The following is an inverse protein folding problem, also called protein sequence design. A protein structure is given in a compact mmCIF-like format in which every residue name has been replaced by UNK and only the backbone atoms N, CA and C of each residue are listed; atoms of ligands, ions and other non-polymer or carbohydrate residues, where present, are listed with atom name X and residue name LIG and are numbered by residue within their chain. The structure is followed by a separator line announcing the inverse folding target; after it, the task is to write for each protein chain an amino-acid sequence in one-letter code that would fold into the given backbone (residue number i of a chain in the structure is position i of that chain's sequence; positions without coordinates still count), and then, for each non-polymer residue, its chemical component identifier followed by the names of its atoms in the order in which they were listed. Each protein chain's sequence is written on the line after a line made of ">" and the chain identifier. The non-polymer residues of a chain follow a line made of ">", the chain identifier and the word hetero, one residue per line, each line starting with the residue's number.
data_IF_824922432428
#
_entry.id   IF_824922432428
#
_cell.length_a   1.000
_cell.length_b   1.000
_cell.length_c   1.000
_cell.angle_alpha   90.00
_cell.angle_beta   90.00
_cell.angle_gamma   90.00
#
_symmetry.space_group_name_H-M   'P 1'
#
loop_
_entity.id
_entity.type
_entity.pdbx_description
1 polymer ?
#
# COMPACT_ATOMS: atom_id res chain seq x y z
N UNK A 1 18.33 5.78 13.22
CA UNK A 1 17.78 4.69 13.79
C UNK A 1 17.85 3.49 13.90
N UNK A 2 18.61 2.70 14.73
CA UNK A 2 18.50 1.69 14.54
C UNK A 2 17.26 0.36 14.83
N UNK A 3 16.57 -0.02 14.15
CA UNK A 3 15.29 -0.26 15.04
C UNK A 3 15.27 -1.36 15.45
N UNK A 4 16.62 -1.98 15.76
CA UNK A 4 16.77 -3.50 16.46
C UNK A 4 16.83 -3.29 18.35
N UNK A 5 15.86 -2.07 18.43
CA UNK A 5 14.74 -1.92 19.67
C UNK A 5 14.03 -3.29 19.55
N UNK A 6 14.28 -4.33 20.27
CA UNK A 6 13.62 -5.39 20.77
C UNK A 6 12.14 -4.75 21.16
N UNK A 7 11.40 -4.92 20.97
CA UNK A 7 10.05 -4.17 21.76
C UNK A 7 9.68 -5.07 22.94
N UNK A 8 10.35 -5.08 23.78
CA UNK A 8 10.30 -5.12 25.12
C UNK A 8 8.62 -5.80 25.39
N UNK A 9 7.88 -7.21 25.39
CA UNK A 9 7.10 -7.36 25.86
C UNK A 9 6.04 -7.24 24.78
N UNK A 10 6.84 -7.33 23.70
CA UNK A 10 5.26 -7.51 22.41
C UNK A 10 6.23 -9.08 21.59
N UNK A 11 5.16 -10.17 21.77
CA UNK A 11 5.14 -11.46 20.86
C UNK A 11 4.83 -11.23 19.25
N UNK A 12 5.73 -11.04 18.42
CA UNK A 12 5.83 -10.77 17.34
C UNK A 12 5.12 -11.88 16.54
N UNK A 13 3.96 -11.48 15.97
CA UNK A 13 2.93 -12.58 14.99
C UNK A 13 3.21 -12.42 13.68
N UNK A 14 3.43 -13.76 12.98
CA UNK A 14 3.60 -13.91 11.65
C UNK A 14 2.27 -14.48 10.83
N UNK A 15 1.47 -13.94 10.20
CA UNK A 15 0.72 -14.46 9.21
C UNK A 15 1.68 -15.17 7.98
N UNK A 16 1.17 -16.77 7.79
CA UNK A 16 2.21 -17.56 7.20
C UNK A 16 1.38 -18.47 6.18
N UNK A 17 1.05 -18.24 5.25
CA UNK A 17 0.39 -18.81 4.15
C UNK A 17 1.43 -20.15 2.93
N UNK A 18 1.31 -21.42 4.17
CA UNK A 18 2.31 -22.74 3.20
C UNK A 18 1.14 -23.38 2.02
N UNK A 19 2.59 -24.18 1.04
CA UNK A 19 1.58 -25.01 1.01
C UNK A 19 1.46 -26.38 1.18
N UNK A 20 0.55 -26.92 2.06
CA UNK A 20 0.28 -28.04 3.14
C UNK A 20 0.16 -29.46 1.89
N UNK A 21 -0.36 -29.34 0.82
CA UNK A 21 -0.65 -29.71 -0.48
C UNK A 21 0.22 -30.46 -1.22
N UNK A 22 1.11 -31.40 -0.82
CA UNK A 22 2.18 -32.29 -1.70
C UNK A 22 1.99 -31.58 -3.46
N UNK A 23 0.59 -32.14 -3.69
CA UNK A 23 0.31 -32.88 -5.24
C UNK A 23 0.29 -31.10 -5.86
N UNK A 24 1.11 -31.06 -7.07
CA UNK A 24 1.70 -29.89 -8.32
C UNK A 24 0.01 -29.57 -8.70
N UNK A 25 -1.16 -30.97 -8.92
CA UNK A 25 -2.13 -30.57 -9.31
C UNK A 25 -3.68 -29.89 -8.51
N UNK A 26 -3.48 -30.04 -7.04
CA UNK A 26 -3.94 -29.75 -6.31
C UNK A 26 -4.40 -28.03 -6.65
N UNK A 27 -5.78 -27.63 -6.94
CA UNK A 27 -6.31 -26.17 -7.20
C UNK A 27 -5.91 -25.20 -6.19
N UNK A 28 -5.34 -23.77 -5.97
CA UNK A 28 -4.96 -22.85 -5.04
C UNK A 28 -5.97 -22.80 -3.89
N UNK A 29 -6.94 -23.12 -3.98
CA UNK A 29 -8.13 -22.78 -3.02
C UNK A 29 -7.93 -24.21 -2.15
N UNK A 30 -7.24 -24.94 -2.31
CA UNK A 30 -7.51 -26.15 -1.35
C UNK A 30 -5.94 -26.68 -0.85
N UNK A 31 -4.90 -26.14 -1.64
CA UNK A 31 -3.43 -26.39 -1.93
C UNK A 31 -2.96 -25.63 -0.34
N UNK A 32 -3.21 -24.87 0.60
CA UNK A 32 -2.55 -24.40 1.27
C UNK A 32 -3.51 -24.27 2.25
N UNK A 33 -2.35 -23.84 3.65
CA UNK A 33 -2.94 -23.54 4.81
C UNK A 33 -1.93 -22.26 5.27
N UNK A 34 -2.82 -21.43 6.44
CA UNK A 34 -2.53 -20.45 7.08
C UNK A 34 -2.19 -20.67 7.81
N UNK A 35 -0.93 -19.88 9.14
CA UNK A 35 -0.94 -20.25 10.20
C UNK A 35 -0.66 -19.03 11.11
N UNK A 36 -1.08 -18.87 12.18
CA UNK A 36 -0.68 -17.96 13.23
C UNK A 36 1.26 -18.59 13.81
N UNK A 37 2.17 -17.81 13.41
CA UNK A 37 3.68 -18.17 13.81
C UNK A 37 4.13 -17.14 14.76
N UNK A 38 4.84 -17.65 15.94
CA UNK A 38 5.22 -16.58 17.03
C UNK A 38 6.63 -16.42 15.90
N UNK A 39 7.28 -15.02 16.27
CA UNK A 39 8.04 -14.70 15.49
C UNK A 39 9.82 -15.27 16.35
N UNK A 40 9.62 -15.44 17.33
CA UNK A 40 10.65 -16.32 17.94
C UNK A 40 10.65 -17.90 17.91
N UNK A 41 10.01 -18.58 17.34
CA UNK A 41 9.68 -19.76 16.65
C UNK A 41 10.94 -20.30 16.41
N UNK A 42 12.08 -21.25 17.13
CA UNK A 42 13.34 -21.46 16.67
C UNK A 42 13.13 -22.40 15.04
N UNK A 43 13.86 -21.87 14.25
CA UNK A 43 14.11 -22.30 12.70
C UNK A 43 13.75 -21.04 12.16
N UNK A 44 12.90 -19.51 12.77
CA UNK A 44 13.10 -18.71 12.08
C UNK A 44 14.47 -17.99 11.66
N UNK A 45 14.67 -17.16 10.66
CA UNK A 45 15.80 -16.66 10.38
C UNK A 45 14.80 -15.56 9.71
N UNK A 46 15.52 -14.20 10.36
CA UNK A 46 15.62 -12.79 10.08
C UNK A 46 16.21 -12.44 9.57
N UNK A 47 16.33 -11.91 8.11
CA UNK A 47 16.83 -11.14 7.33
C UNK A 47 17.51 -10.05 7.64
N UNK A 48 18.49 -9.38 6.69
CA UNK A 48 18.55 -7.45 7.56
C UNK A 48 17.19 -6.98 6.85
N UNK A 49 17.27 -5.66 7.22
CA UNK A 49 16.14 -4.83 6.74
C UNK A 49 16.51 -4.26 5.27
N UNK A 50 15.69 -4.22 4.60
CA UNK A 50 16.04 -3.99 2.84
C UNK A 50 16.01 -2.56 3.18
N UNK A 51 17.18 -1.61 1.97
CA UNK A 51 17.02 -0.64 1.40
C UNK A 51 16.09 -0.46 0.34
N UNK A 52 14.95 0.20 0.48
CA UNK A 52 13.66 0.44 -0.41
C UNK A 52 14.27 1.78 -0.81
N UNK A 53 13.53 1.77 -2.18
CA UNK A 53 13.27 3.15 -2.63
C UNK A 53 12.27 5.15 -2.07
N UNK A 54 11.38 4.45 -1.23
CA UNK A 54 10.59 5.07 -0.40
C UNK A 54 9.82 3.92 0.67
N UNK A 55 9.11 5.04 1.38
CA UNK A 55 8.48 4.06 3.12
C UNK A 55 9.76 3.30 3.89
N UNK A 56 11.26 4.23 3.98
CA UNK A 56 12.45 3.83 4.33
C UNK A 56 12.26 3.28 6.13
N UNK A 57 11.58 4.29 6.46
CA UNK A 57 11.06 3.75 8.10
C UNK A 57 10.54 2.46 7.98
N UNK A 58 9.60 1.60 7.79
CA UNK A 58 9.00 0.72 7.81
C UNK A 58 9.98 -0.06 7.57
N UNK A 59 9.85 -1.58 8.38
CA UNK A 59 11.18 -2.58 8.13
C UNK A 59 10.69 -3.80 7.38
N UNK A 60 10.66 -3.83 6.68
CA UNK A 60 10.98 -4.99 5.10
C UNK A 60 12.33 -5.50 5.37
N UNK A 61 11.85 -6.80 5.28
CA UNK A 61 12.69 -7.99 5.49
C UNK A 61 12.49 -9.46 4.84
N UNK A 62 13.17 -10.05 4.41
CA UNK A 62 13.41 -11.46 3.81
C UNK A 62 13.18 -12.51 5.71
N UNK A 63 12.02 -13.42 5.42
CA UNK A 63 12.02 -14.38 6.42
C UNK A 63 12.71 -16.00 5.98
N UNK A 64 13.29 -16.56 6.44
CA UNK A 64 13.77 -18.26 6.30
C UNK A 64 13.02 -18.83 7.21
N UNK A 65 12.14 -20.07 6.79
CA UNK A 65 11.66 -21.20 7.76
C UNK A 65 12.22 -22.28 8.11
N UNK A 66 13.22 -22.90 8.48
CA UNK A 66 13.93 -23.63 8.72
C UNK A 66 13.55 -24.61 9.71
N UNK A 67 12.96 -26.16 9.16
CA UNK A 67 12.46 -26.79 10.51
C UNK A 67 11.44 -26.55 11.11
N UNK A 68 10.58 -25.28 11.03
CA UNK A 68 9.47 -24.31 11.72
C UNK A 68 8.89 -25.55 12.30
N UNK A 69 8.73 -25.70 13.77
CA UNK A 69 7.33 -26.41 14.46
C UNK A 69 6.36 -25.68 14.87
N UNK A 70 5.10 -25.47 14.03
CA UNK A 70 4.14 -24.80 14.61
C UNK A 70 2.63 -25.49 14.57
N UNK A 71 2.49 -25.32 16.03
CA UNK A 71 1.01 -25.95 16.48
C UNK A 71 -0.12 -26.47 16.12
N UNK A 72 -0.32 -27.22 15.99
CA UNK A 72 -2.05 -27.60 14.74
C UNK A 72 -3.27 -26.61 15.39
N UNK A 73 -2.99 -25.99 16.52
CA UNK A 73 -4.21 -25.23 17.24
C UNK A 73 -3.65 -23.50 16.64
N UNK A 74 -3.14 -23.29 15.69
CA UNK A 74 -1.82 -21.85 15.42
C UNK A 74 -2.33 -22.19 13.68
N UNK A 75 -3.63 -23.28 13.25
CA UNK A 75 -4.04 -23.10 11.69
C UNK A 75 -4.82 -22.05 12.27
N UNK A 76 -5.01 -20.84 11.17
CA UNK A 76 -5.85 -20.30 10.55
C UNK A 76 -6.97 -20.43 9.55
N UNK A 77 -8.39 -20.61 10.31
CA UNK A 77 -9.23 -21.38 9.50
C UNK A 77 -9.05 -23.06 9.35
N UNK A 78 -9.60 -23.76 8.46
CA UNK A 78 -9.48 -24.81 8.26
C UNK A 78 -7.99 -25.02 7.36
N UNK A 79 -7.16 -26.74 7.86
CA UNK A 79 -6.55 -26.89 6.70
C UNK A 79 -6.96 -26.68 4.99
N UNK A 80 -6.33 -26.40 4.23
CA UNK A 80 -6.52 -26.50 2.68
C UNK A 80 -7.16 -25.56 2.56
N UNK A 81 -7.69 -24.44 3.23
CA UNK A 81 -8.54 -23.14 3.18
C UNK A 81 -7.41 -21.73 3.28
N UNK A 82 -6.32 -21.54 3.32
CA UNK A 82 -5.52 -20.83 3.59
C UNK A 82 -5.74 -19.90 2.73
N UNK A 83 -5.44 -20.25 1.06
CA UNK A 83 -5.70 -19.27 0.18
C UNK A 83 -7.11 -18.66 -0.17
N UNK A 84 -8.36 -19.21 0.36
CA UNK A 84 -9.29 -18.45 0.59
C UNK A 84 -9.40 -17.18 2.30
N UNK A 85 -8.75 -17.21 3.18
CA UNK A 85 -8.40 -16.66 4.12
C UNK A 85 -7.80 -15.54 3.72
N UNK A 86 -6.37 -15.89 2.67
CA UNK A 86 -5.83 -14.44 1.96
C UNK A 86 -6.71 -13.42 1.58
N UNK A 87 -7.29 -14.69 0.72
CA UNK A 87 -8.04 -13.53 -0.70
C UNK A 87 -9.26 -12.63 0.05
N UNK A 88 -10.12 -13.22 1.56
CA UNK A 88 -10.36 -12.34 2.11
C UNK A 88 -10.02 -11.25 2.96
N UNK A 89 -8.98 -11.88 2.94
CA UNK A 89 -7.74 -10.46 4.03
C UNK A 89 -8.08 -8.86 2.89
N UNK A 90 -7.98 -9.68 1.49
CA UNK A 90 -7.52 -8.34 0.58
C UNK A 90 -8.77 -7.32 0.47
N UNK A 91 -9.85 -7.99 0.73
CA UNK A 91 -11.50 -7.32 0.74
C UNK A 91 -11.22 -6.07 1.92
N UNK A 92 -10.54 -6.63 2.82
CA UNK A 92 -10.39 -5.59 4.25
C UNK A 92 -9.35 -4.56 4.06
N UNK A 93 -8.12 -5.17 3.67
CA UNK A 93 -6.94 -4.30 3.64
C UNK A 93 -6.71 -2.94 2.55
N UNK A 94 -7.14 -3.31 1.35
CA UNK A 94 -7.11 -2.77 0.28
C UNK A 94 -7.67 -1.57 0.42
N UNK A 95 -9.02 -1.10 0.94
CA UNK A 95 -9.37 0.04 1.44
C UNK A 95 -8.68 0.63 2.49
N UNK A 96 -7.48 0.20 3.09
CA UNK A 96 -6.94 0.74 3.90
C UNK A 96 -5.75 1.27 3.23
N UNK A 97 -4.84 0.49 2.27
CA UNK A 97 -4.08 1.22 1.10
C UNK A 97 -4.65 1.69 0.34
N UNK A 98 -5.89 2.12 0.18
CA UNK A 98 -6.15 3.21 -0.97
C UNK A 98 -6.60 4.47 0.06
N UNK A 99 -6.75 4.52 1.37
CA UNK A 99 -6.51 5.22 2.08
C UNK A 99 -5.25 5.86 2.49
N UNK A 100 -4.11 4.84 2.25
CA UNK A 100 -2.80 5.34 2.65
C UNK A 100 -2.49 6.53 1.13
N UNK A 101 -2.30 6.04 0.56
CA UNK A 101 -2.39 6.68 -0.98
C UNK A 101 -3.25 7.57 -1.16
N UNK A 102 -4.10 8.24 -0.60
CA UNK A 102 -5.14 9.45 -0.93
C UNK A 102 -4.65 9.92 -0.09
N UNK A 103 -3.88 9.84 1.39
CA UNK A 103 -3.26 10.52 2.18
C UNK A 103 -2.26 11.10 1.75
N UNK A 104 -1.42 10.80 0.97
CA UNK A 104 -0.26 10.79 0.55
C UNK A 104 -0.19 11.87 -0.91
N UNK A 105 -1.53 11.64 -1.36
CA UNK A 105 -1.86 12.63 -2.78
C UNK A 105 -2.30 13.71 -2.28
N UNK A 106 -3.08 13.68 -1.32
CA UNK A 106 -3.35 15.02 -0.22
C UNK A 106 -2.57 15.99 0.21
N UNK A 107 -1.49 15.23 0.82
CA UNK A 107 -0.20 16.15 1.34
C UNK A 107 0.39 16.63 0.05
N UNK A 108 0.50 15.78 -1.10
CA UNK A 108 1.09 16.36 -2.23
C UNK A 108 0.67 17.52 -2.80
N UNK A 109 -0.65 17.71 -2.73
CA UNK A 109 -2.11 19.00 -3.17
C UNK A 109 -1.19 19.83 -1.98
N UNK A 110 -1.59 20.15 -1.08
CA UNK A 110 -1.01 20.73 0.29
C UNK A 110 0.19 21.55 0.10
N UNK A 111 1.13 20.64 -0.36
CA UNK A 111 2.27 21.45 -0.50
C UNK A 111 2.80 21.95 -1.77
N UNK A 112 2.15 21.69 -2.71
CA UNK A 112 2.55 21.90 -4.20
C UNK A 112 1.37 23.60 -4.21
N UNK A 113 0.21 23.13 -3.45
CA UNK A 113 -0.49 24.66 -3.25
C UNK A 113 0.09 25.75 -2.39
N UNK A 114 0.78 25.48 -1.05
CA UNK A 114 1.53 26.31 -0.79
C UNK A 114 2.55 26.76 -1.08
N UNK A 115 3.63 26.07 -1.93
CA UNK A 115 4.58 26.84 -2.32
C UNK A 115 4.01 27.59 -3.49
N UNK A 116 2.91 26.99 -4.14
CA UNK A 116 2.80 27.94 -5.57
C UNK A 116 2.10 29.26 -5.16
N UNK A 117 1.63 29.61 -3.97
CA UNK A 117 1.29 30.82 -3.12
C UNK A 117 2.71 31.55 -2.64
N UNK A 118 3.18 31.19 -2.59
CA UNK A 118 4.56 31.47 -1.74
C UNK A 118 5.37 32.25 -3.30
N UNK A 119 5.72 30.95 -4.00
CA UNK A 119 6.62 31.25 -5.21
C UNK A 119 6.43 32.22 -6.28
N UNK A 120 7.01 33.47 -6.83
CA UNK A 120 7.17 34.01 -7.64
C UNK A 120 7.94 33.65 -8.98
N UNK A 121 7.16 33.85 -9.81
CA UNK A 121 8.23 33.65 -11.85
C UNK A 121 7.02 35.25 -11.91
N UNK A 122 7.64 35.45 -12.89
CA UNK A 122 7.17 36.59 -14.20
C UNK A 122 6.53 37.38 -13.52
N UNK A 123 7.28 38.21 -12.48
CA UNK A 123 6.09 39.03 -11.59
C UNK A 123 5.03 38.50 -11.00
N UNK A 124 4.49 37.52 -10.72
CA UNK A 124 3.28 37.06 -10.35
C UNK A 124 3.66 35.46 -9.53
N UNK A 125 2.84 35.30 -8.33
CA UNK A 125 2.75 34.05 -7.59
C UNK A 125 2.46 32.75 -9.00
N UNK A 126 3.42 31.90 -8.80
CA UNK A 126 2.90 30.68 -9.60
C UNK A 126 1.60 30.47 -9.70
N UNK A 127 1.09 30.21 -8.70
CA UNK A 127 -0.71 29.99 -8.34
C UNK A 127 -1.48 30.74 -9.70
N UNK A 128 -0.60 32.17 -9.71
CA UNK A 128 -1.62 32.48 -10.72
C UNK A 128 -1.44 32.39 -13.18
N UNK A 129 -0.47 31.66 -12.93
CA UNK A 129 0.01 30.81 -14.37
C UNK A 129 -1.27 29.95 -14.14
N UNK A 130 -1.73 30.18 -15.53
CA UNK A 130 -3.06 28.66 -15.71
C UNK A 130 -2.60 27.87 -15.88
N UNK A 131 -1.12 27.12 -16.07
CA UNK A 131 -0.80 26.10 -16.38
C UNK A 131 -0.58 25.79 -14.67
N UNK A 132 0.17 25.74 -14.48
CA UNK A 132 0.37 25.03 -12.46
C UNK A 132 -1.28 25.40 -11.95
N UNK A 133 -2.68 26.56 -11.99
CA UNK A 133 -3.69 25.83 -11.75
C UNK A 133 -4.49 24.81 -12.23
N UNK A 134 -4.39 24.67 -13.45
CA UNK A 134 -4.57 23.01 -14.54
C UNK A 134 -4.04 22.07 -13.49
N UNK A 135 -3.06 21.50 -13.05
CA UNK A 135 -2.06 21.11 -12.40
C UNK A 135 -2.92 20.62 -10.95
N UNK A 136 -2.66 21.83 -9.96
CA UNK A 136 -3.57 22.05 -8.81
C UNK A 136 -4.63 21.40 -8.82
N UNK A 137 -6.02 22.07 -9.78
CA UNK A 137 -7.46 21.56 -10.29
C UNK A 137 -7.40 19.84 -10.02
N UNK A 138 -6.25 19.57 -11.46
CA UNK A 138 -6.57 17.80 -11.69
C UNK A 138 -6.16 17.25 -10.48
N UNK A 139 -4.97 17.46 -9.44
CA UNK A 139 -4.72 16.63 -8.30
C UNK A 139 -5.99 16.92 -7.17
N UNK A 140 -6.41 18.29 -7.23
CA UNK A 140 -7.86 18.56 -6.21
C UNK A 140 -9.05 17.37 -6.67
N UNK A 141 -9.52 17.25 -7.96
CA UNK A 141 -10.51 15.93 -8.35
C UNK A 141 -10.10 14.43 -8.12
N UNK A 142 -8.45 14.23 -8.04
CA UNK A 142 -8.19 13.29 -7.92
C UNK A 142 -8.25 12.42 -6.61
N UNK A 143 -7.86 13.31 -6.16
CA UNK A 143 -7.88 13.30 -4.63
C UNK A 143 -9.18 12.98 -3.76
N UNK A 144 -10.38 13.82 -4.31
CA UNK A 144 -11.66 13.57 -3.55
C UNK A 144 -12.22 12.42 -4.05
N UNK A 145 -12.03 12.31 -5.60
CA UNK A 145 -12.13 10.61 -6.16
C UNK A 145 -11.93 9.70 -5.21
N UNK A 146 -10.67 9.75 -5.28
CA UNK A 146 -9.77 8.82 -4.69
C UNK A 146 -10.38 8.21 -2.95
N UNK A 147 -10.54 9.56 -2.52
CA UNK A 147 -11.52 9.51 -1.17
C UNK A 147 -12.67 8.87 -1.10
N UNK A 148 -13.36 9.93 -2.02
CA UNK A 148 -14.99 8.96 -2.22
C UNK A 148 -14.60 7.18 -2.27
N UNK A 149 -13.85 6.57 -3.45
CA UNK A 149 -13.79 5.57 -3.80
C UNK A 149 -13.30 4.75 -2.55
N UNK A 150 -12.55 5.38 -1.67
CA UNK A 150 -12.08 4.43 -0.83
C UNK A 150 -12.98 4.37 0.49
N UNK A 151 -13.44 5.57 0.71
CA UNK A 151 -14.66 4.96 1.72
C UNK A 151 -15.81 4.06 1.27
N UNK A 152 -16.47 4.27 -0.16
CA UNK A 152 -17.46 3.63 -0.55
C UNK A 152 -17.04 2.35 -0.55
N UNK A 153 -15.21 1.57 -0.74
CA UNK A 153 -15.23 0.26 -0.41
C UNK A 153 -15.37 -0.09 0.67
N UNK A 154 -14.40 0.90 1.86
CA UNK A 154 -14.57 0.50 2.93
C UNK A 154 -16.02 0.25 3.55
N UNK A 155 -17.51 1.06 3.43
CA UNK A 155 -17.99 0.78 3.50
C UNK A 155 -18.85 -0.40 3.10
N UNK A 156 -18.61 -1.37 2.10
CA UNK A 156 -19.13 -2.20 1.45
C UNK A 156 -18.79 -3.43 2.44
N UNK A 157 -17.29 -3.31 2.83
CA UNK A 157 -17.05 -4.37 3.75
C UNK A 157 -17.56 -4.17 4.98
N UNK A 158 -17.68 -3.15 5.71
CA UNK A 158 -18.69 -3.00 6.95
C UNK A 158 -20.06 -3.73 6.58
N UNK A 159 -20.66 -3.31 5.75
CA UNK A 159 -21.66 -3.55 5.19
C UNK A 159 -21.94 -5.61 4.93
N UNK A 160 -20.48 -6.25 5.34
CA UNK A 160 -20.45 -7.47 4.87
C UNK A 160 -20.74 -8.04 4.08
N UNK A 161 -20.94 -6.97 2.67
CA UNK A 161 -21.09 -7.51 1.08
C UNK A 161 -19.63 -7.78 0.60
N UNK A 162 -20.00 -8.34 0.09
CA UNK A 162 -18.52 -8.87 -1.42
C UNK A 162 -17.66 -7.40 -1.58
N UNK A 163 -16.62 -7.26 -1.01
CA UNK A 163 -15.91 -5.98 -1.57
C UNK A 163 -14.53 -5.70 -2.27
N UNK A 164 -15.28 -7.25 -2.82
CA UNK A 164 -13.64 -7.46 -4.26
C UNK A 164 -13.86 -6.07 -4.94
N UNK A 165 -15.03 -5.84 -5.83
CA UNK A 165 -15.23 -4.72 -6.99
C UNK A 165 -14.58 -3.77 -6.68
N UNK A 166 -15.01 -3.22 -5.80
CA UNK A 166 -14.72 -1.54 -4.46
C UNK A 166 -13.61 -1.74 -4.50
N UNK A 167 -12.96 -2.65 -3.73
CA UNK A 167 -11.89 -2.92 -3.00
C UNK A 167 -10.70 -2.65 -4.33
N UNK A 168 -10.72 -3.58 -4.99
CA UNK A 168 -9.41 -3.12 -6.16
C UNK A 168 -9.73 -1.91 -7.28
N UNK A 169 -10.78 -1.24 -6.94
CA UNK A 169 -11.04 -0.06 -8.31
C UNK A 169 -10.44 1.36 -7.12
N UNK A 170 -10.76 0.98 -5.98
CA UNK A 170 -10.21 2.03 -4.48
C UNK A 170 -8.64 1.84 -4.90
N UNK A 171 -8.19 0.69 -4.46
CA UNK A 171 -6.84 0.71 -4.32
C UNK A 171 -5.84 1.01 -5.87
N UNK A 172 -6.65 0.10 -6.95
CA UNK A 172 -6.04 1.32 -8.53
C UNK A 172 -6.29 2.74 -8.41
N UNK A 173 -6.69 2.94 -8.13
CA UNK A 173 -7.41 4.69 -8.58
C UNK A 173 -6.51 5.17 -7.55
N UNK A 174 -6.46 4.90 -6.52
CA UNK A 174 -5.95 6.00 -5.29
C UNK A 174 -4.44 5.49 -5.51
N UNK A 175 -3.84 4.51 -5.92
CA UNK A 175 -1.97 4.13 -6.67
C UNK A 175 -1.85 4.86 -6.97
N UNK A 176 -2.50 5.02 -8.31
CA UNK A 176 -2.23 6.06 -10.06
C UNK A 176 -2.38 7.18 -9.41
N UNK A 177 -3.18 7.94 -8.98
CA UNK A 177 -3.53 9.70 -8.58
C UNK A 177 -2.65 9.85 -7.55
N UNK A 178 -1.83 8.74 -6.21
CA UNK A 178 -0.55 9.12 -5.62
C UNK A 178 0.75 9.33 -6.32
N UNK A 179 0.73 8.48 -7.34
CA UNK A 179 2.04 8.78 -8.21
C UNK A 179 1.98 10.14 -9.26
N UNK A 180 1.04 10.22 -9.91
CA UNK A 180 0.50 11.40 -10.53
C UNK A 180 1.10 12.91 -9.83
N UNK A 181 0.19 12.41 -8.52
CA UNK A 181 0.42 14.09 -7.74
C UNK A 181 1.42 13.77 -7.37
N UNK A 182 2.23 12.96 -6.24
CA UNK A 182 3.89 13.37 -6.24
C UNK A 182 4.51 13.96 -7.58
N UNK A 183 4.55 13.41 -8.70
CA UNK A 183 5.34 13.81 -10.05
C UNK A 183 4.65 15.16 -10.10
N UNK A 184 3.41 15.61 -9.77
CA UNK A 184 3.02 17.04 -10.11
C UNK A 184 3.94 17.96 -9.24
N UNK A 185 3.85 17.54 -7.50
CA UNK A 185 4.03 18.17 -6.61
C UNK A 185 5.92 18.51 -6.79
N UNK A 186 6.42 17.05 -7.04
CA UNK A 186 7.85 17.91 -7.50
C UNK A 186 8.04 18.81 -8.41
N UNK A 187 7.23 19.01 -9.46
CA UNK A 187 6.99 19.67 -10.62
C UNK A 187 6.69 20.87 -10.55
N UNK A 188 5.95 21.27 -9.64
CA UNK A 188 5.48 22.42 -9.35
C UNK A 188 6.16 23.24 -8.43
N UNK A 189 7.50 22.74 -7.09
CA UNK A 189 8.77 23.04 -6.58
C UNK A 189 9.32 23.81 -7.78
N UNK A 190 9.53 22.89 -8.81
CA UNK A 190 10.76 22.90 -10.06
C UNK A 190 12.25 22.17 -8.97
N UNK A 191 13.42 22.51 -9.34
CA UNK A 191 14.47 22.76 -8.97
C UNK A 191 14.17 22.14 -7.28
N UNK A 192 14.02 23.06 -6.49
CA UNK A 192 13.49 22.77 -5.34
C UNK A 192 12.76 21.55 -4.79
N UNK A 193 12.51 20.85 -5.92
CA UNK A 193 11.32 19.37 -5.48
C UNK A 193 12.32 18.37 -5.95
N UNK A 194 12.97 18.79 -6.57
CA UNK A 194 14.14 17.54 -6.46
C UNK A 194 15.44 17.31 -5.80
N UNK A 195 15.21 18.77 -4.69
CA UNK A 195 16.17 18.76 -3.80
C UNK A 195 15.72 18.06 -2.14
N UNK A 196 16.47 17.28 -1.31
CA UNK A 196 16.18 16.62 -0.05
C UNK A 196 15.25 17.42 0.82
N UNK A 197 15.99 18.67 0.91
CA UNK A 197 15.30 19.59 2.23
C UNK A 197 14.18 19.86 2.13
N UNK A 198 13.40 19.58 0.39
CA UNK A 198 12.11 19.74 0.52
C UNK A 198 11.38 18.42 0.09
N UNK A 199 9.77 18.30 0.86
CA UNK A 199 9.04 17.34 1.15
C UNK A 199 8.77 16.17 -0.15
N UNK A 200 8.79 17.24 -1.22
CA UNK A 200 7.72 16.57 -1.80
C UNK A 200 8.66 15.08 -2.82
N UNK A 201 9.82 15.39 -2.50
CA UNK A 201 10.66 13.84 -3.49
C UNK A 201 10.66 13.24 -2.43
N UNK A 202 10.33 12.90 -0.67
CA UNK A 202 9.78 11.69 -0.29
C UNK A 202 8.69 11.66 -0.68
N UNK A 203 7.71 12.11 -1.27
CA UNK A 203 6.44 11.58 -1.04
C UNK A 203 6.42 10.74 -3.08
N UNK A 204 6.89 11.61 -3.59
CA UNK A 204 7.50 11.04 -4.98
C UNK A 204 8.04 9.58 -4.67
N UNK A 205 8.92 9.25 -3.91
CA UNK A 205 9.59 8.05 -4.09
C UNK A 205 8.67 6.99 -2.59
N UNK A 206 8.16 7.32 -1.64
CA UNK A 206 7.11 6.50 -1.22
C UNK A 206 5.78 6.31 -2.22
N UNK A 207 5.31 7.19 -2.89
CA UNK A 207 4.23 6.79 -3.60
C UNK A 207 4.44 5.48 -4.57
N UNK A 208 5.39 4.78 -5.25
CA UNK A 208 5.33 4.07 -6.17
C UNK A 208 4.82 2.81 -5.55
N UNK A 209 5.10 2.76 -4.00
CA UNK A 209 5.01 1.35 -3.90
C UNK A 209 3.52 0.59 -3.94
N UNK A 210 2.59 1.80 -3.58
CA UNK A 210 1.04 1.73 -3.88
C UNK A 210 0.66 0.81 -4.81
N UNK A 211 1.38 0.77 -6.17
CA UNK A 211 1.30 0.64 -7.27
C UNK A 211 1.65 -1.20 -7.42
N UNK A 212 2.48 -1.64 -5.89
CA UNK A 212 3.36 -2.79 -6.65
C UNK A 212 2.68 -3.79 -5.34
N UNK A 213 2.37 -3.03 -4.22
CA UNK A 213 2.26 -4.32 -2.86
C UNK A 213 0.67 -4.46 -2.73
N UNK A 214 0.38 -5.68 -2.18
CA UNK A 214 -1.01 -5.41 -1.91
C UNK A 214 -1.84 -5.74 -2.94
N UNK A 215 -1.65 -6.50 -4.17
CA UNK A 215 -1.52 -6.86 -5.52
C UNK A 215 -1.37 -5.54 -6.60
N UNK A 216 -0.35 -6.19 -7.28
CA UNK A 216 -0.22 -5.31 -8.01
C UNK A 216 -1.28 -4.51 -9.12
N UNK A 217 -0.98 -2.89 -10.03
CA UNK A 217 -2.11 -2.11 -10.57
C UNK A 217 -2.82 -3.65 -11.45
N UNK A 218 -1.77 -3.63 -12.61
CA UNK A 218 -2.05 -5.21 -13.11
C UNK A 218 -3.24 -6.23 -13.11
N UNK A 219 -2.82 -7.01 -11.58
CA UNK A 219 -3.17 -7.85 -10.75
C UNK A 219 -4.80 -7.23 -10.67
N UNK A 220 -5.22 -5.93 -9.88
CA UNK A 220 -6.22 -5.48 -9.39
C UNK A 220 -7.38 -5.40 -10.31
N UNK A 221 -6.19 -4.83 -11.43
CA UNK A 221 -7.08 -4.63 -12.59
C UNK A 221 -7.88 -6.23 -13.44
N UNK A 222 -6.77 -6.92 -13.36
CA UNK A 222 -7.13 -8.52 -13.80
C UNK A 222 -8.45 -8.93 -13.09
N UNK A 223 -8.70 -8.39 -11.52
CA UNK A 223 -9.24 -8.96 -10.32
C UNK A 223 -10.90 -8.30 -10.42
N UNK A 224 -11.13 -6.97 -10.53
CA UNK A 224 -12.22 -6.55 -11.36
C UNK A 224 -12.73 -6.94 -12.03
N UNK A 225 -11.95 -7.11 -13.21
CA UNK A 225 -12.32 -7.17 -14.60
C UNK A 225 -13.33 -8.62 -14.92
N UNK A 226 -13.06 -9.00 -14.11
CA UNK A 226 -13.52 -10.92 -13.96
C UNK A 226 -15.18 -10.59 -13.00
N UNK A 227 -15.31 -9.28 -11.93
CA UNK A 227 -16.46 -9.31 -11.49
C UNK A 227 -17.48 -8.38 -12.05
N UNK A 228 -16.94 -7.76 -13.75
CA UNK A 228 -18.09 -7.28 -14.67
C UNK A 228 -18.71 -8.25 -15.64
#
# INVERSE_FOLDING_TARGET
>A
MDTTENFEGSTIMFFVLARSDPDPKTPPGKAFTAFAVEGDTPGIIRGKKEINLGQRCSDTRGLTFEDVRVPAANVVGAPGEGFKVAMKTFDKTRPLVAALATGLSARCLDEAAKYALERKTFGTQIANHQAVQFILADMAVNVELARLMTYRSAHEVDQKRPGSYYASIAKLFASDSANLAATNAVQVFGGAGYNTEYPVEKLLRDAKIFQIYEGTSQVVVGEYAMLI
#
